data_IF_309498118768
#
_entry.id   IF_309498118768
#
_cell.length_a   1.000
_cell.length_b   1.000
_cell.length_c   1.000
_cell.angle_alpha   90.00
_cell.angle_beta   90.00
_cell.angle_gamma   90.00
#
_symmetry.space_group_name_H-M   'P 1'
#
loop_
_entity.id
_entity.type
_entity.pdbx_description
1 polymer ?
#
# COMPACT_ATOMS: atom_id res chain seq x y z
N UNK A 1 -15.27 1.46 4.33
CA UNK A 1 -14.75 1.72 5.78
C UNK A 1 -12.99 2.43 5.98
N UNK A 2 -12.97 1.78 4.45
CA UNK A 2 -11.51 1.73 3.81
C UNK A 2 -10.76 2.63 4.56
N UNK A 3 -10.53 3.59 4.60
CA UNK A 3 -9.93 4.88 4.84
C UNK A 3 -9.70 5.07 6.08
N UNK A 4 -10.81 4.43 7.17
CA UNK A 4 -10.68 4.61 8.76
C UNK A 4 -9.63 3.28 8.87
N UNK A 5 -9.96 2.44 8.33
CA UNK A 5 -9.28 0.75 8.39
C UNK A 5 -7.60 1.37 8.19
N UNK A 6 -7.35 2.06 7.13
CA UNK A 6 -6.00 1.90 6.27
C UNK A 6 -5.59 3.18 7.43
N UNK A 7 -6.13 4.14 7.93
CA UNK A 7 -5.07 4.90 9.01
C UNK A 7 -4.75 4.36 9.97
N UNK A 8 -5.75 3.24 10.52
CA UNK A 8 -5.15 2.21 11.33
C UNK A 8 -4.29 1.69 11.45
N UNK A 9 -3.65 0.99 10.50
CA UNK A 9 -3.35 -0.22 9.93
C UNK A 9 -1.46 0.61 9.56
N UNK A 10 -1.69 2.25 8.55
CA UNK A 10 -0.83 2.82 8.93
C UNK A 10 0.11 3.78 10.33
N UNK A 11 -1.33 3.85 11.13
CA UNK A 11 -0.29 4.13 12.33
C UNK A 11 0.50 2.82 12.89
N UNK A 12 0.30 1.81 12.94
CA UNK A 12 0.60 0.74 13.55
C UNK A 12 2.05 0.24 12.56
N UNK A 13 1.93 0.38 11.23
CA UNK A 13 2.78 0.62 10.44
C UNK A 13 4.21 1.60 10.85
N UNK A 14 3.91 2.63 11.06
CA UNK A 14 4.57 3.63 11.43
C UNK A 14 5.16 3.33 13.25
N UNK A 15 4.73 2.76 13.84
CA UNK A 15 5.11 2.16 15.54
C UNK A 15 6.10 1.32 15.42
N UNK A 16 5.59 0.42 14.52
CA UNK A 16 7.06 -0.64 13.95
C UNK A 16 8.22 -0.19 13.64
N UNK A 17 7.96 0.81 12.50
CA UNK A 17 8.92 1.40 12.27
C UNK A 17 9.82 2.05 13.14
N UNK A 18 8.93 2.69 13.85
CA UNK A 18 9.95 3.88 15.09
C UNK A 18 10.55 2.37 15.78
N UNK A 19 9.98 1.48 16.30
CA UNK A 19 10.76 0.30 16.74
C UNK A 19 11.61 -0.35 16.25
N UNK A 20 12.08 0.07 15.10
CA UNK A 20 12.91 -0.79 13.94
C UNK A 20 12.80 -2.05 13.83
N UNK A 21 11.41 -2.66 13.93
CA UNK A 21 10.76 -3.36 13.64
C UNK A 21 10.79 -3.63 11.88
N UNK A 22 11.23 -4.28 11.19
CA UNK A 22 10.91 -3.78 10.25
C UNK A 22 10.43 -4.53 9.06
N UNK A 23 10.82 -5.99 9.20
CA UNK A 23 10.06 -7.04 8.89
C UNK A 23 8.33 -6.85 9.02
N UNK A 24 7.84 -6.59 10.19
CA UNK A 24 6.51 -6.77 11.12
C UNK A 24 6.07 -4.86 10.13
N UNK A 25 6.76 -3.98 9.80
CA UNK A 25 6.53 -2.85 8.79
C UNK A 25 6.13 -3.10 7.58
N UNK A 26 7.03 -3.80 7.31
CA UNK A 26 6.57 -3.87 5.69
C UNK A 26 5.22 -5.19 5.50
N UNK A 27 5.08 -5.69 6.55
CA UNK A 27 3.74 -6.97 6.22
C UNK A 27 2.95 -5.55 6.85
N UNK A 28 2.81 -4.70 7.33
CA UNK A 28 1.43 -4.13 7.86
C UNK A 28 1.32 -3.09 6.69
N UNK A 29 2.64 -2.26 6.15
CA UNK A 29 2.45 -1.27 5.27
C UNK A 29 1.52 -1.81 4.27
N UNK A 30 2.06 -3.38 3.59
CA UNK A 30 1.59 -3.98 2.84
C UNK A 30 -0.06 -4.24 2.90
N UNK A 31 0.01 -4.80 3.81
CA UNK A 31 -1.92 -4.63 4.42
C UNK A 31 -2.62 -3.52 4.41
N UNK A 32 -2.13 -2.77 5.04
CA UNK A 32 -2.44 -1.22 4.94
C UNK A 32 -3.21 -1.23 3.18
N UNK A 33 -2.79 -1.21 2.27
CA UNK A 33 -2.57 -1.32 0.85
C UNK A 33 -3.43 -2.02 0.85
N UNK A 34 -3.41 -3.36 0.72
CA UNK A 34 -3.99 -4.32 0.02
C UNK A 34 -5.74 -4.60 0.52
N UNK A 35 -5.67 -3.86 2.03
CA UNK A 35 -7.33 -4.11 2.81
C UNK A 35 -7.96 -2.95 2.33
N UNK A 36 -7.07 -2.08 1.79
CA UNK A 36 -7.64 -0.81 1.95
C UNK A 36 -8.68 -1.11 0.31
N UNK A 37 -7.62 -1.36 -0.64
CA UNK A 37 -8.40 -2.22 -1.94
C UNK A 37 -9.54 -2.70 -1.53
N UNK A 38 -9.54 -4.03 -1.11
CA UNK A 38 -10.57 -5.02 -0.78
C UNK A 38 -11.82 -4.33 -0.20
N UNK A 39 -11.72 -3.27 0.67
CA UNK A 39 -12.61 -2.35 1.17
C UNK A 39 -13.50 -1.40 0.67
N UNK A 40 -12.77 -0.66 -0.22
CA UNK A 40 -12.83 0.61 -1.31
C UNK A 40 -12.96 0.13 -2.36
N UNK A 41 -13.23 -1.37 -2.89
CA UNK A 41 -13.66 -2.07 -4.40
C UNK A 41 -14.00 -2.86 -4.32
N UNK A 42 -14.63 -3.26 -2.72
CA UNK A 42 -15.31 -4.81 -2.70
C UNK A 42 -14.26 -5.90 -3.46
N UNK A 43 -13.11 -6.00 -3.70
CA UNK A 43 -12.70 -7.06 -4.02
C UNK A 43 -12.32 -8.20 -2.81
N UNK A 44 -12.65 -9.68 -2.85
CA UNK A 44 -11.68 -10.47 -2.54
C UNK A 44 -10.21 -10.11 -1.91
N UNK A 45 -9.81 -10.41 -0.55
CA UNK A 45 -8.42 -10.59 -1.44
C UNK A 45 -7.74 -11.72 -1.61
N UNK A 46 -8.78 -12.62 -1.86
CA UNK A 46 -7.62 -14.04 -2.35
C UNK A 46 -7.74 -13.84 -4.26
N UNK A 47 -8.43 -12.78 -4.95
CA UNK A 47 -8.59 -12.20 -5.83
C UNK A 47 -7.33 -11.50 -6.53
N UNK A 48 -7.06 -10.89 -5.35
CA UNK A 48 -5.64 -9.61 -5.58
C UNK A 48 -4.19 -9.99 -6.18
N UNK A 49 -3.86 -9.21 -6.72
CA UNK A 49 -2.42 -9.48 -6.92
C UNK A 49 -2.01 -8.54 -7.38
N UNK A 50 -0.69 -8.70 -7.47
CA UNK A 50 -0.02 -7.06 -8.15
C UNK A 50 -0.15 -6.63 -9.19
N UNK A 51 -0.32 -7.26 -10.41
CA UNK A 51 -0.94 -7.36 -11.75
C UNK A 51 -2.18 -6.91 -11.38
N UNK A 52 -3.42 -7.48 -11.30
CA UNK A 52 -4.55 -6.81 -11.48
C UNK A 52 -5.14 -5.81 -10.48
N UNK A 53 -4.29 -5.18 -9.01
CA UNK A 53 -4.48 -3.85 -8.66
C UNK A 53 -3.85 -2.75 -9.30
N UNK A 54 -3.27 -2.76 -10.22
CA UNK A 54 -2.73 -1.42 -11.52
C UNK A 54 -4.27 -1.40 -12.37
N UNK A 55 -4.81 -2.69 -12.68
CA UNK A 55 -5.93 -2.61 -14.06
C UNK A 55 -7.30 -2.13 -12.67
N UNK A 56 -7.42 -2.47 -11.53
CA UNK A 56 -8.53 -2.55 -10.62
C UNK A 56 -8.86 -0.92 -10.48
N UNK A 57 -7.38 -0.38 -10.22
CA UNK A 57 -7.13 1.35 -9.93
C UNK A 57 -7.24 2.02 -11.10
N UNK A 58 -6.73 1.65 -12.57
CA UNK A 58 -6.71 1.86 -13.85
C UNK A 58 -8.80 1.96 -14.35
N UNK A 59 -8.97 1.09 -13.88
CA UNK A 59 -10.70 1.06 -14.49
C UNK A 59 -11.88 1.86 -13.00
N UNK A 60 -10.98 1.78 -12.09
CA UNK A 60 -11.87 3.16 -11.22
C UNK A 60 -11.30 4.46 -11.33
N UNK A 61 -11.16 5.00 -12.35
CA UNK A 61 -10.65 6.28 -12.66
C UNK A 61 -9.47 6.77 -12.28
N UNK A 62 -8.39 5.99 -11.34
CA UNK A 62 -7.32 6.31 -10.95
C UNK A 62 -6.48 6.47 -11.75
N UNK A 63 -5.42 7.86 -11.88
CA UNK A 63 -4.48 7.61 -12.80
C UNK A 63 -3.44 6.62 -13.33
N UNK A 64 -2.88 6.55 -14.22
CA UNK A 64 -1.98 5.66 -14.09
C UNK A 64 -0.78 5.49 -13.53
N UNK A 65 -0.36 7.12 -13.13
CA UNK A 65 1.06 7.63 -12.42
C UNK A 65 0.68 6.62 -11.01
N UNK A 66 -0.47 6.99 -10.63
CA UNK A 66 -0.90 6.39 -9.17
C UNK A 66 -0.96 4.93 -9.50
N UNK A 67 -1.43 4.53 -9.94
CA UNK A 67 -1.54 3.11 -10.35
C UNK A 67 0.06 1.98 -9.97
N UNK A 68 0.06 2.87 -11.09
CA UNK A 68 2.00 2.13 -10.79
C UNK A 68 2.49 2.78 -9.48
N UNK A 69 2.69 3.76 -8.97
CA UNK A 69 3.18 4.11 -7.81
C UNK A 69 2.66 2.86 -6.97
N UNK A 70 1.38 2.64 -6.91
CA UNK A 70 0.88 1.95 -6.06
C UNK A 70 1.35 0.34 -6.36
N UNK A 71 1.72 -0.14 -7.47
CA UNK A 71 2.34 -1.62 -7.80
C UNK A 71 3.79 -1.32 -7.13
N UNK A 72 4.65 -0.32 -7.58
CA UNK A 72 6.20 -0.21 -7.15
C UNK A 72 6.05 -0.43 -5.53
N UNK A 73 5.46 0.65 -4.95
CA UNK A 73 5.44 0.77 -3.09
C UNK A 73 5.10 -1.19 -2.44
N UNK A 74 3.93 -1.67 -3.17
CA UNK A 74 3.57 -3.05 -3.13
C UNK A 74 5.01 -4.07 -3.07
N UNK A 75 5.52 -3.99 -4.53
CA UNK A 75 6.50 -4.94 -5.33
C UNK A 75 8.07 -4.54 -3.81
N UNK A 76 8.27 -3.41 -3.48
CA UNK A 76 8.83 -2.94 -2.65
C UNK A 76 8.97 -3.78 -1.31
N UNK A 77 7.91 -3.51 -0.32
CA UNK A 77 7.36 -4.40 0.56
C UNK A 77 7.90 -5.71 0.51
N UNK A 78 7.57 -6.50 -0.54
CA UNK A 78 7.89 -7.90 -0.62
C UNK A 78 9.15 -8.00 -1.14
N UNK A 79 10.28 -7.26 -1.91
CA UNK A 79 11.44 -7.31 -2.26
C UNK A 79 12.12 -7.27 -1.21
N UNK A 80 11.82 -6.23 -0.03
CA UNK A 80 12.67 -6.01 1.19
C UNK A 80 12.52 -6.66 2.29
N UNK A 81 11.18 -7.19 2.12
CA UNK A 81 11.17 -8.37 3.39
C UNK A 81 12.01 -9.62 3.24
N UNK A 82 12.28 -9.80 2.29
CA UNK A 82 13.29 -10.85 1.31
C UNK A 82 15.05 -10.68 1.44
N UNK A 83 15.12 -9.50 0.90
CA UNK A 83 16.40 -9.42 1.47
C UNK A 83 16.32 -7.45 1.59
N UNK A 84 16.31 -7.37 2.91
CA UNK A 84 16.33 -5.86 3.48
C UNK A 84 17.43 -5.01 3.37
N UNK A 85 19.09 -5.62 3.31
CA UNK A 85 20.21 -4.93 2.80
C UNK A 85 19.84 -4.19 0.74
N UNK A 86 19.11 -4.93 0.43
CA UNK A 86 18.88 -4.54 -1.34
C UNK A 86 17.82 -3.34 -1.70
N UNK A 87 17.24 -2.86 0.03
CA UNK A 87 16.06 -1.54 -0.58
C UNK A 87 16.21 -0.68 -1.68
N UNK A 88 15.67 -0.53 -2.23
CA UNK A 88 15.98 0.77 -3.05
C UNK A 88 15.13 1.90 -2.39
N UNK A 89 14.42 1.96 -1.60
CA UNK A 89 13.79 2.85 -0.61
C UNK A 89 14.08 2.80 0.83
N UNK A 90 14.27 4.19 1.38
CA UNK A 90 13.99 4.18 2.88
C UNK A 90 12.73 3.85 3.10
N UNK A 91 12.65 3.06 4.63
CA UNK A 91 11.37 3.03 5.33
C UNK A 91 10.81 3.77 5.42
N UNK A 92 11.55 5.45 6.05
CA UNK A 92 9.94 6.11 5.94
C UNK A 92 9.71 7.03 4.71
N UNK A 93 10.72 6.56 3.65
CA UNK A 93 10.17 7.06 2.27
C UNK A 93 8.98 6.41 1.76
N UNK A 94 9.08 5.06 1.82
CA UNK A 94 7.98 4.13 1.48
C UNK A 94 7.06 4.55 2.42
N UNK A 95 7.07 4.80 4.11
CA UNK A 95 5.86 4.60 4.63
C UNK A 95 4.76 5.88 4.23
N UNK A 96 5.57 7.14 3.61
CA UNK A 96 5.05 8.73 3.52
C UNK A 96 4.52 8.62 2.35
N UNK A 97 4.81 7.56 1.36
CA UNK A 97 4.56 7.24 -0.14
C UNK A 97 3.51 6.54 -0.15
N UNK A 98 3.13 5.58 0.69
CA UNK A 98 2.34 4.32 1.01
C UNK A 98 1.12 5.26 1.18
N UNK A 99 1.32 6.42 2.38
CA UNK A 99 0.08 7.23 2.96
C UNK A 99 -0.24 7.97 1.85
N UNK A 100 0.54 8.93 1.67
CA UNK A 100 -0.12 9.78 0.39
C UNK A 100 -0.62 8.82 -0.93
N UNK A 101 -0.11 7.92 -1.44
CA UNK A 101 -1.53 7.22 -2.17
C UNK A 101 -2.33 6.49 -2.07
N UNK A 102 -2.58 6.50 -0.30
CA UNK A 102 -4.10 5.88 -0.25
C UNK A 102 -4.79 7.00 -0.63
N UNK A 103 -4.53 8.43 0.13
CA UNK A 103 -5.27 9.60 0.08
C UNK A 103 -5.28 9.92 -1.45
N UNK A 104 -4.48 9.89 -2.51
CA UNK A 104 -4.56 9.96 -4.05
C UNK A 104 -5.45 8.65 -4.48
N UNK A 105 -5.61 7.49 -4.18
CA UNK A 105 -6.72 6.47 -4.45
C UNK A 105 -7.95 6.97 -4.01
N UNK A 106 -8.35 7.16 -2.92
CA UNK A 106 -9.36 8.15 -2.49
C UNK A 106 -10.03 9.06 -2.88
N UNK A 107 -9.37 9.59 -3.32
CA UNK A 107 -9.67 11.45 -3.68
C UNK A 107 -9.90 10.89 -5.58
N UNK A 108 -9.44 10.18 -6.21
CA UNK A 108 -9.63 9.90 -7.64
C UNK A 108 -10.70 8.88 -7.64
N UNK A 109 -10.50 7.47 -6.68
CA UNK A 109 -11.99 6.54 -7.07
C UNK A 109 -12.91 7.69 -6.28
N UNK A 110 -13.17 8.91 -5.80
CA UNK A 110 -14.31 8.70 -4.91
C UNK A 110 -15.32 9.71 -6.57
N UNK A 111 -14.57 9.67 -7.64
CA UNK A 111 -15.51 10.74 -8.99
C UNK A 111 -15.86 9.35 -9.38
#
# INVERSE_FOLDING_TARGET
MAMRQARRRLKTAKQLLDQGKYEEYYTELSKALWLYLTDKFTIPFAELSLSNAREILLRSNVPSETAEEFALILDECEFTRFAPSAGRMSEKELYGKAADLIVKVQTHAAK
#
